data_IF_644327311745
#
_entry.id   IF_644327311745
#
_cell.length_a   1.000
_cell.length_b   1.000
_cell.length_c   1.000
_cell.angle_alpha   90.00
_cell.angle_beta   90.00
_cell.angle_gamma   90.00
#
_symmetry.space_group_name_H-M   'P 1'
#
loop_
_entity.id
_entity.type
_entity.pdbx_description
1 polymer ?
#
# COMPACT_ATOMS: atom_id res chain seq x y z
N UNK A 1 3.38 12.97 -16.05
CA UNK A 1 3.16 13.78 -14.18
C UNK A 1 3.88 13.49 -13.37
N UNK A 2 4.99 14.93 -12.82
CA UNK A 2 6.05 15.01 -11.97
C UNK A 2 5.71 14.17 -10.75
N UNK A 3 4.45 14.14 -9.46
CA UNK A 3 4.26 14.05 -8.75
C UNK A 3 4.43 13.04 -7.76
N UNK A 4 4.93 12.22 -8.66
CA UNK A 4 4.86 10.39 -8.10
C UNK A 4 6.20 9.90 -7.45
N UNK A 5 5.80 9.78 -6.42
CA UNK A 5 7.08 9.10 -5.49
C UNK A 5 7.44 10.53 -4.72
N UNK A 6 6.59 11.75 -4.65
CA UNK A 6 7.40 12.76 -4.12
C UNK A 6 6.73 12.70 -2.68
N UNK A 7 6.22 11.94 -1.66
CA UNK A 7 6.26 11.30 -0.28
C UNK A 7 6.71 10.25 -0.34
N UNK A 8 7.12 9.41 -0.69
CA UNK A 8 7.95 8.59 -0.85
C UNK A 8 8.89 8.68 0.30
N UNK A 9 8.97 8.15 1.62
CA UNK A 9 10.60 7.76 2.33
C UNK A 9 11.17 6.41 2.31
N UNK A 10 12.25 6.20 2.77
CA UNK A 10 12.45 4.93 3.37
C UNK A 10 11.82 4.18 4.33
N UNK A 11 11.54 3.35 4.49
CA UNK A 11 10.52 3.12 5.89
C UNK A 11 9.18 2.22 6.03
N UNK A 12 9.18 1.52 6.96
CA UNK A 12 7.59 0.81 7.50
C UNK A 12 7.59 1.73 8.51
N UNK A 13 6.07 2.03 7.77
CA UNK A 13 4.72 2.77 8.59
C UNK A 13 3.90 1.90 9.02
N UNK A 14 3.85 1.01 8.95
CA UNK A 14 2.70 0.27 8.48
C UNK A 14 1.24 0.41 8.40
N UNK A 15 0.33 0.10 8.96
CA UNK A 15 -1.12 0.59 8.30
C UNK A 15 -1.58 1.76 8.39
N UNK A 16 -0.61 2.45 9.24
CA UNK A 16 -0.32 4.47 9.31
C UNK A 16 0.04 5.38 8.26
N UNK A 17 -0.32 6.24 8.13
CA UNK A 17 -0.10 7.31 7.51
C UNK A 17 0.01 8.31 8.01
N UNK A 18 1.29 8.73 8.56
CA UNK A 18 1.60 10.24 9.06
C UNK A 18 0.87 9.98 10.87
N UNK A 19 1.10 8.86 11.09
CA UNK A 19 0.42 8.53 12.39
C UNK A 19 -0.67 8.46 12.59
N UNK A 20 -2.08 8.03 11.71
CA UNK A 20 -3.12 8.07 12.05
C UNK A 20 -3.19 6.53 12.10
N UNK A 21 -4.18 5.77 13.01
CA UNK A 21 -3.86 4.74 13.47
C UNK A 21 -5.29 4.08 12.68
N UNK A 22 -5.87 3.79 11.46
CA UNK A 22 -6.85 3.51 11.24
C UNK A 22 -7.52 2.03 12.36
N UNK A 23 -8.57 1.88 13.31
CA UNK A 23 -9.50 0.82 13.43
C UNK A 23 -8.99 -0.24 13.13
N UNK A 24 -8.79 -1.45 13.67
CA UNK A 24 -8.41 -2.73 13.83
C UNK A 24 -6.46 -2.68 13.40
N UNK A 25 -6.02 -1.45 13.96
CA UNK A 25 -4.41 -1.71 13.23
C UNK A 25 -3.70 -3.05 13.55
N UNK A 26 -3.83 -3.43 14.86
CA UNK A 26 -3.32 -4.45 15.60
C UNK A 26 -3.60 -6.02 14.88
N UNK A 27 -4.37 -6.10 13.88
CA UNK A 27 -4.93 -6.87 13.10
C UNK A 27 -4.61 -7.33 11.89
N UNK A 28 -3.99 -6.21 11.53
CA UNK A 28 -3.45 -5.70 9.80
C UNK A 28 -2.56 -5.45 9.45
N UNK A 29 -1.54 -5.22 10.83
CA UNK A 29 -0.16 -4.62 10.94
C UNK A 29 0.66 -5.00 10.04
N UNK A 30 1.08 -6.24 9.91
CA UNK A 30 1.91 -7.09 9.16
C UNK A 30 1.69 -7.38 7.89
N UNK A 31 0.36 -7.26 7.30
CA UNK A 31 -0.08 -6.74 5.99
C UNK A 31 0.39 -5.60 5.25
N UNK A 32 0.20 -4.98 6.48
CA UNK A 32 0.13 -3.62 5.58
C UNK A 32 1.98 -3.46 6.25
N UNK A 33 2.69 -3.61 6.75
CA UNK A 33 4.11 -3.55 6.91
C UNK A 33 4.63 -4.37 5.43
N UNK A 34 4.27 -5.79 5.03
CA UNK A 34 4.23 -5.82 3.80
C UNK A 34 3.95 -5.32 2.65
N UNK A 35 2.89 -4.49 2.64
CA UNK A 35 2.63 -3.68 2.03
C UNK A 35 3.84 -2.63 1.80
N UNK A 36 4.05 -2.13 2.74
CA UNK A 36 5.14 -0.97 2.54
C UNK A 36 6.49 -1.61 2.20
N UNK A 37 6.79 -2.79 2.61
CA UNK A 37 8.07 -3.62 2.27
C UNK A 37 7.97 -3.65 0.35
N UNK A 38 6.73 -4.04 -0.10
CA UNK A 38 6.57 -3.49 -1.55
C UNK A 38 6.74 -2.23 -2.46
N UNK A 39 6.13 -1.62 -1.44
CA UNK A 39 6.21 -0.47 -1.82
C UNK A 39 7.77 0.63 -1.61
N UNK A 40 8.58 -0.12 -1.31
CA UNK A 40 9.85 0.36 -0.98
C UNK A 40 10.91 -0.64 -1.60
N UNK A 41 10.51 -1.78 -1.89
CA UNK A 41 11.07 -2.98 -2.94
C UNK A 41 11.08 -1.80 -4.66
N UNK A 42 9.87 -0.95 -4.97
CA UNK A 42 9.41 -0.33 -5.58
C UNK A 42 9.20 -0.77 -7.45
N UNK A 43 9.39 -0.69 -8.32
CA UNK A 43 9.01 -1.14 -9.80
C UNK A 43 8.08 0.22 -10.47
N UNK A 44 7.30 -0.22 -11.32
CA UNK A 44 5.85 0.16 -11.99
C UNK A 44 4.75 0.16 -11.60
N UNK A 45 3.93 1.03 -12.11
CA UNK A 45 2.33 0.80 -12.33
C UNK A 45 1.92 -0.56 -11.89
N UNK A 46 2.57 -1.60 -12.35
CA UNK A 46 2.26 -3.26 -12.06
C UNK A 46 2.58 -3.17 -10.90
N UNK A 47 3.84 -3.79 -10.59
CA UNK A 47 4.26 -3.81 -9.30
C UNK A 47 3.70 -3.01 -8.30
N UNK A 48 3.31 -1.88 -8.17
CA UNK A 48 2.43 -1.35 -7.33
C UNK A 48 0.61 -2.03 -7.22
N UNK A 49 0.61 -2.14 -8.10
CA UNK A 49 -0.80 -2.83 -8.55
C UNK A 49 -1.18 -3.92 -7.81
N UNK A 50 0.43 -5.45 -7.86
CA UNK A 50 0.67 -6.44 -7.28
C UNK A 50 0.35 -5.97 -6.02
N UNK A 51 1.24 -5.20 -5.03
CA UNK A 51 0.79 -4.94 -4.06
C UNK A 51 -0.16 -4.56 -3.42
N UNK A 52 -1.25 -3.28 -3.94
CA UNK A 52 -2.02 -2.49 -3.58
C UNK A 52 -3.62 -4.60 -3.34
N UNK A 53 -3.42 -5.14 -4.71
CA UNK A 53 -4.02 -6.19 -5.06
C UNK A 53 -3.68 -7.55 -3.40
N UNK A 54 -2.78 -7.78 -3.47
CA UNK A 54 -2.15 -8.81 -2.20
C UNK A 54 -2.53 -8.42 -1.21
N UNK A 55 -2.42 -6.75 -1.08
CA UNK A 55 -2.94 -6.27 0.65
C UNK A 55 -4.09 -6.41 0.95
N UNK A 56 -5.70 -6.44 -0.22
CA UNK A 56 -6.70 -6.56 -0.14
C UNK A 56 -6.96 -8.28 -0.40
N UNK A 57 -6.44 -8.99 -0.44
CA UNK A 57 -6.38 -10.55 -0.65
C UNK A 57 -6.27 -11.12 0.59
N UNK A 58 -4.62 -10.57 1.57
CA UNK A 58 -4.77 -10.95 2.74
C UNK A 58 -5.61 -10.23 3.59
N UNK A 59 -5.68 -8.95 4.04
CA UNK A 59 -6.80 -8.15 4.70
C UNK A 59 -8.46 -9.18 4.87
N UNK A 60 -8.58 -9.37 3.25
CA UNK A 60 -10.05 -10.49 3.22
C UNK A 60 -10.32 -11.75 3.74
N UNK A 61 -9.18 -12.36 3.49
CA UNK A 61 -8.67 -13.56 3.69
C UNK A 61 -8.90 -13.86 5.54
N UNK A 62 -8.48 -12.92 6.03
CA UNK A 62 -8.48 -12.81 7.88
C UNK A 62 -9.87 -12.12 7.73
N UNK A 63 -10.73 -11.70 7.19
CA UNK A 63 -11.84 -10.79 7.92
C UNK A 63 -13.22 -12.15 8.03
N UNK A 64 -13.67 -12.27 8.95
CA UNK A 64 -14.60 -13.25 9.16
C UNK A 64 -16.08 -12.44 9.28
N UNK A 65 -16.11 -11.17 9.01
CA UNK A 65 -17.48 -10.19 9.12
C UNK A 65 -17.83 -9.76 8.11
N UNK A 66 -18.77 -9.53 7.66
CA UNK A 66 -19.37 -8.69 6.27
C UNK A 66 -18.58 -7.12 6.57
N UNK A 67 -18.61 -6.45 8.00
CA UNK A 67 -18.57 -5.06 8.23
C UNK A 67 -16.74 -4.69 8.16
N UNK A 68 -16.32 -5.98 8.41
CA UNK A 68 -14.55 -6.21 7.95
C UNK A 68 -14.14 -5.79 6.92
N UNK A 69 -14.93 -6.54 5.74
CA UNK A 69 -14.71 -6.87 4.80
C UNK A 69 -15.07 -5.13 4.18
N UNK A 70 -16.03 -4.32 4.25
CA UNK A 70 -16.24 -3.49 4.47
C UNK A 70 -15.21 -2.52 4.36
N UNK A 71 -14.60 -2.69 5.30
CA UNK A 71 -13.33 -2.02 6.07
C UNK A 71 -12.38 -1.84 5.42
N UNK A 72 -11.49 -3.16 4.52
CA UNK A 72 -10.66 -3.59 3.88
C UNK A 72 -11.02 -3.18 2.41
N UNK A 73 -12.19 -3.21 1.65
CA UNK A 73 -12.25 -2.38 0.53
C UNK A 73 -12.15 -0.96 0.54
N UNK A 74 -12.80 0.27 1.83
CA UNK A 74 -12.54 0.65 1.62
C UNK A 74 -10.68 1.34 1.79
N UNK A 75 -10.09 0.25 2.19
CA UNK A 75 -8.44 0.95 2.79
C UNK A 75 -8.14 0.49 1.33
N UNK A 76 -8.52 -0.56 0.88
CA UNK A 76 -7.45 -0.71 -0.46
C UNK A 76 -8.18 0.68 -1.51
N UNK A 77 -9.25 1.02 -1.75
CA UNK A 77 -9.54 2.06 -2.42
C UNK A 77 -8.44 3.66 -2.13
N UNK A 78 -8.31 4.06 -0.79
CA UNK A 78 -7.56 4.42 -0.43
C UNK A 78 -6.27 4.01 -0.76
N UNK A 79 -5.75 3.33 -0.74
CA UNK A 79 -4.16 2.73 -1.12
C UNK A 79 -3.86 3.13 -2.87
N UNK A 80 -5.16 2.53 -3.24
CA UNK A 80 -5.23 2.90 -4.57
C UNK A 80 -5.27 4.09 -5.50
N UNK A 81 -5.92 4.70 -5.06
CA UNK A 81 -5.98 6.74 -5.14
C UNK A 81 -4.66 7.33 -4.10
N UNK A 82 -4.42 7.14 -3.33
CA UNK A 82 -3.10 7.62 -2.78
C UNK A 82 -1.69 7.09 -2.52
N UNK A 83 -1.47 5.57 -2.64
CA UNK A 83 -0.11 5.18 -2.65
C UNK A 83 0.93 5.57 -3.57
N UNK A 84 0.53 6.15 -4.99
CA UNK A 84 1.25 6.43 -5.67
C UNK A 84 1.82 7.60 -5.74
N UNK A 85 1.64 8.33 -4.56
CA UNK A 85 2.09 9.51 -4.10
C UNK A 85 3.44 8.90 -2.77
N UNK A 86 3.55 7.83 -2.53
CA UNK A 86 4.27 6.76 -1.50
C UNK A 86 5.18 5.59 -2.29
N UNK A 87 5.25 5.29 -3.63
CA UNK A 87 5.46 4.16 -4.08
C UNK A 87 7.12 4.48 -4.80
N UNK A 88 7.82 3.71 -4.19
CA UNK A 88 9.30 4.06 -4.77
C UNK A 88 9.20 3.64 -6.44
N UNK A 89 8.98 4.87 -7.25
CA UNK A 89 9.31 4.48 -8.55
C UNK A 89 10.71 4.93 -9.54
N UNK A 90 11.87 4.72 -8.25
CA UNK A 90 13.20 5.08 -8.84
C UNK A 90 14.22 3.72 -9.29
N UNK A 91 13.26 2.28 -9.43
CA UNK A 91 13.62 1.41 -10.28
C UNK A 91 12.90 1.01 -11.53
N UNK A 92 12.76 2.21 -12.07
CA UNK A 92 12.01 1.93 -13.93
C UNK A 92 12.67 3.32 -14.13
N UNK A 93 13.62 4.27 -13.56
CA UNK A 93 13.76 5.73 -14.75
C UNK A 93 14.89 5.29 -15.19
N UNK A 94 14.48 5.02 -16.62
CA UNK A 94 15.54 5.23 -17.80
C UNK A 94 16.67 3.55 -18.27
N UNK A 95 15.94 2.88 -19.38
CA UNK A 95 16.50 2.78 -20.10
C UNK A 95 15.56 3.09 -21.70
N UNK A 96 15.56 4.35 -21.58
CA UNK A 96 15.03 5.01 -22.89
C UNK A 96 16.42 4.74 -23.85
N UNK A 97 15.99 3.46 -24.71
CA UNK A 97 16.83 3.42 -26.23
C UNK A 97 16.94 4.74 -26.73
#
# INVERSE_FOLDING_TARGET
MRLKGVFWRNGVNGCGVMGLRPPFFGMFQEYCELHDAMYNEGGGKKERFRADKRLLADMVSRSTCTWLMVWCFAYYIAVRGFGWLFFNYKGKEEKKC
#
